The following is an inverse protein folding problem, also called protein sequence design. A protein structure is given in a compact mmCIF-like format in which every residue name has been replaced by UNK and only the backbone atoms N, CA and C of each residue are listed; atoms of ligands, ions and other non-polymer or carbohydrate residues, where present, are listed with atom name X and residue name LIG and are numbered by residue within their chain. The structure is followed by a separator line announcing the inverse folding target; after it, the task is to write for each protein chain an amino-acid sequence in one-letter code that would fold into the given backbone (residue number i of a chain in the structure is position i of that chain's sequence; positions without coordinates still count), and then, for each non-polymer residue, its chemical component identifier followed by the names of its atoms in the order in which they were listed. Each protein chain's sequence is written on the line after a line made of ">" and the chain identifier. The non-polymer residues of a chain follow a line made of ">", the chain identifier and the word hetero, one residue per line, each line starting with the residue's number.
data_IF_358119432709
#
_entry.id   IF_358119432709
#
_cell.length_a   1.000
_cell.length_b   1.000
_cell.length_c   1.000
_cell.angle_alpha   90.00
_cell.angle_beta   90.00
_cell.angle_gamma   90.00
#
_symmetry.space_group_name_H-M   'P 1'
#
loop_
_entity.id
_entity.type
_entity.pdbx_description
1 polymer ?
#
# COMPACT_ATOMS: atom_id res chain seq x y z
N UNK A 1 -3.31 26.64 10.47
CA UNK A 1 -1.72 26.83 10.21
C UNK A 1 -1.63 27.36 8.93
N UNK A 2 -0.93 28.53 8.53
CA UNK A 2 -0.85 29.32 7.71
C UNK A 2 0.80 30.24 8.06
N UNK A 3 1.46 30.66 7.11
CA UNK A 3 2.56 31.38 7.03
C UNK A 3 2.33 32.66 7.44
N UNK A 4 3.52 33.29 7.22
CA UNK A 4 3.22 34.69 7.93
C UNK A 4 2.33 35.75 6.98
N UNK A 5 1.96 35.25 5.65
CA UNK A 5 0.93 35.94 4.53
C UNK A 5 0.33 35.77 4.66
N UNK A 6 -0.59 34.57 5.47
CA UNK A 6 -1.91 33.96 5.78
C UNK A 6 -2.16 32.79 4.68
N UNK A 7 -1.11 32.62 3.81
CA UNK A 7 -1.34 31.67 2.89
C UNK A 7 -0.62 30.41 2.91
N UNK A 8 -0.47 28.87 2.14
CA UNK A 8 0.60 28.10 2.48
C UNK A 8 0.43 26.90 3.17
N UNK A 9 -1.31 26.87 3.35
CA UNK A 9 -1.70 25.49 3.61
C UNK A 9 -2.67 24.81 2.40
N UNK A 10 -2.33 23.92 2.33
CA UNK A 10 -2.99 22.91 1.36
C UNK A 10 -3.29 21.49 1.41
N UNK A 11 -3.51 21.66 3.39
CA UNK A 11 -4.14 19.73 3.36
C UNK A 11 -5.66 19.72 2.78
N UNK A 12 -5.79 18.67 2.54
CA UNK A 12 -6.96 17.88 1.87
C UNK A 12 -7.24 16.80 2.36
N UNK A 13 -8.15 16.13 2.55
CA UNK A 13 -8.72 15.34 3.04
C UNK A 13 -7.96 13.55 2.71
N UNK A 14 -7.99 12.32 3.00
CA UNK A 14 -6.91 11.35 2.76
C UNK A 14 -7.33 11.38 1.18
N UNK A 15 -7.47 11.70 -0.01
CA UNK A 15 -8.32 11.04 -0.92
C UNK A 15 -7.42 10.94 -2.01
N UNK A 16 -6.38 11.38 -2.17
CA UNK A 16 -5.04 11.41 -3.52
C UNK A 16 -5.54 10.20 -4.06
N UNK A 17 -5.27 8.65 -2.89
CA UNK A 17 -4.81 7.50 -3.17
C UNK A 17 -6.11 6.56 -3.77
N UNK A 18 -7.48 7.51 -3.34
CA UNK A 18 -8.95 6.99 -3.63
C UNK A 18 -9.26 7.88 -5.36
N UNK A 19 -8.88 8.31 -5.80
CA UNK A 19 -9.37 8.82 -7.40
C UNK A 19 -10.19 7.59 -8.08
N UNK A 20 -11.08 7.92 -8.75
CA UNK A 20 -11.77 6.77 -9.65
C UNK A 20 -11.18 5.88 -10.30
N UNK A 21 -10.60 6.64 -10.66
CA UNK A 21 -8.92 5.65 -11.51
C UNK A 21 -8.20 4.56 -10.66
N UNK A 22 -7.85 5.25 -9.63
CA UNK A 22 -6.74 4.37 -8.09
C UNK A 22 -7.77 3.26 -7.95
N UNK A 23 -9.41 3.78 -7.92
CA UNK A 23 -10.25 2.30 -6.88
C UNK A 23 -10.09 1.30 -8.03
N UNK A 24 -10.53 1.27 -9.20
CA UNK A 24 -10.73 0.56 -10.47
C UNK A 24 -9.06 -0.37 -10.09
N UNK A 25 -7.69 0.30 -10.21
CA UNK A 25 -6.72 -0.42 -9.81
C UNK A 25 -6.96 -1.03 -8.44
N UNK A 26 -6.67 -0.20 -7.38
CA UNK A 26 -6.53 -1.31 -6.17
C UNK A 26 -7.71 -2.29 -6.12
N UNK A 27 -8.90 -2.38 -6.72
CA UNK A 27 -10.08 -3.04 -6.42
C UNK A 27 -9.64 -4.26 -7.29
N UNK A 28 -9.10 -4.67 -8.11
CA UNK A 28 -8.49 -5.42 -9.21
C UNK A 28 -7.22 -6.26 -8.72
N UNK A 29 -6.47 -5.31 -7.90
CA UNK A 29 -5.26 -5.62 -6.99
C UNK A 29 -5.40 -6.56 -5.97
N UNK A 30 -6.89 -6.32 -5.09
CA UNK A 30 -7.00 -6.53 -4.29
C UNK A 30 -7.57 -8.32 -4.16
N UNK A 31 -8.84 -8.24 -5.46
CA UNK A 31 -9.44 -9.62 -6.18
C UNK A 31 -8.36 -10.23 -6.30
N UNK A 32 -7.43 -10.11 -7.13
CA UNK A 32 -5.94 -11.11 -7.06
C UNK A 32 -5.57 -11.78 -6.11
N UNK A 33 -5.00 -10.47 -5.23
CA UNK A 33 -4.91 -11.05 -3.85
C UNK A 33 -5.44 -12.46 -3.01
N UNK A 34 -7.02 -11.97 -3.14
CA UNK A 34 -7.90 -12.83 -2.21
C UNK A 34 -8.04 -14.43 -3.02
N UNK A 35 -7.87 -14.44 -4.50
CA UNK A 35 -7.75 -15.29 -5.84
C UNK A 35 -6.82 -15.88 -5.30
N UNK A 36 -5.59 -15.36 -4.92
CA UNK A 36 -4.25 -16.10 -4.52
C UNK A 36 -4.16 -17.12 -3.29
N UNK A 37 -4.97 -16.25 -2.63
CA UNK A 37 -5.28 -16.77 -0.71
C UNK A 37 -6.46 -17.95 -1.04
N UNK A 38 -7.70 -17.68 -1.62
CA UNK A 38 -8.86 -18.83 -1.44
C UNK A 38 -8.70 -19.69 -2.64
N UNK A 39 -7.59 -19.52 -3.55
CA UNK A 39 -7.28 -21.06 -4.26
C UNK A 39 -6.15 -21.82 -3.54
N UNK A 40 -5.49 -21.18 -2.71
CA UNK A 40 -4.59 -21.94 -1.72
C UNK A 40 -3.24 -21.98 -2.37
N UNK A 41 -2.95 -20.96 -3.97
CA UNK A 41 -1.43 -21.30 -4.11
C UNK A 41 -0.68 -20.55 -3.64
N UNK A 42 -1.50 -19.63 -2.85
CA UNK A 42 -0.17 -18.38 -2.22
C UNK A 42 0.66 -17.87 -2.91
N UNK A 43 0.18 -17.74 -4.72
CA UNK A 43 1.62 -16.99 -5.50
C UNK A 43 0.97 -15.52 -5.53
N UNK A 44 1.48 -14.78 -4.10
CA UNK A 44 1.00 -13.43 -4.56
C UNK A 44 2.85 -12.90 -5.42
N UNK A 45 2.31 -11.73 -5.53
CA UNK A 45 3.49 -11.51 -6.57
C UNK A 45 4.24 -10.40 -4.85
N UNK A 46 5.72 -10.66 -5.27
CA UNK A 46 6.52 -10.72 -4.16
C UNK A 46 6.40 -8.85 -3.79
N UNK A 47 6.08 -8.29 -4.50
CA UNK A 47 6.16 -6.64 -3.96
C UNK A 47 4.77 -5.90 -3.79
N UNK A 48 3.99 -7.14 -3.68
CA UNK A 48 2.45 -6.96 -2.95
C UNK A 48 2.21 -7.26 -1.20
N UNK A 49 3.41 -8.19 -1.27
CA UNK A 49 3.93 -8.77 0.45
C UNK A 49 4.55 -7.84 1.45
N UNK A 50 3.78 -7.48 2.57
CA UNK A 50 4.69 -6.78 3.01
C UNK A 50 5.42 -7.55 4.38
N UNK A 51 4.71 -8.40 5.19
CA UNK A 51 5.27 -9.48 6.13
C UNK A 51 4.48 -10.65 5.28
N UNK A 52 5.28 -11.94 5.39
CA UNK A 52 4.59 -13.02 5.71
C UNK A 52 5.70 -14.41 6.57
N UNK A 53 4.50 -15.18 6.71
CA UNK A 53 5.14 -16.23 7.67
C UNK A 53 6.08 -15.86 8.92
N UNK A 54 5.31 -14.60 9.37
CA UNK A 54 6.13 -13.69 10.74
C UNK A 54 7.37 -13.04 9.95
N UNK A 55 7.89 -13.05 9.00
CA UNK A 55 8.96 -12.49 8.48
C UNK A 55 8.48 -10.55 7.72
N UNK A 56 9.64 -9.98 7.75
CA UNK A 56 9.22 -8.63 6.70
C UNK A 56 9.63 -9.26 5.60
N UNK A 57 9.27 -9.24 4.28
CA UNK A 57 9.19 -9.48 3.40
C UNK A 57 9.62 -8.04 2.35
N UNK A 58 9.59 -7.14 2.64
CA UNK A 58 9.42 -5.50 2.04
C UNK A 58 10.59 -5.02 3.19
N UNK A 59 11.55 -4.33 2.02
CA UNK A 59 13.01 -3.92 2.61
C UNK A 59 12.28 -2.10 2.82
N UNK A 60 10.97 -1.66 2.40
CA UNK A 60 10.85 -0.24 2.69
C UNK A 60 10.33 0.10 3.59
N UNK A 61 10.05 -0.83 4.87
CA UNK A 61 9.48 -0.60 6.22
C UNK A 61 10.83 -0.84 7.17
N UNK A 62 12.07 -0.04 7.06
CA UNK A 62 13.32 0.16 7.87
C UNK A 62 14.32 -0.52 7.48
N UNK A 63 15.28 -0.09 7.60
CA UNK A 63 16.92 -1.03 7.42
C UNK A 63 16.99 -1.76 8.33
N UNK A 64 16.97 -1.52 9.57
CA UNK A 64 16.92 -2.66 10.70
C UNK A 64 16.04 -3.96 10.70
N UNK A 65 15.03 -3.89 9.56
CA UNK A 65 13.89 -4.90 9.55
C UNK A 65 14.56 -6.12 8.48
N UNK A 66 15.61 -7.10 9.02
CA UNK A 66 15.43 -8.30 8.24
C UNK A 66 14.35 -9.01 7.38
N UNK A 67 14.90 -8.68 5.96
CA UNK A 67 13.65 -9.41 5.04
C UNK A 67 14.46 -11.05 4.63
N UNK A 68 13.48 -11.97 4.91
CA UNK A 68 13.74 -12.98 4.24
C UNK A 68 12.61 -13.56 2.96
#
# INVERSE_FOLDING_TARGET
>A
MANKYGAGNAMTPHISGTSLDAQQRYAQGAKNILASYISGKKDYRPEDIIVIDGHYASRSYGDDKKVN
#
